data_IF_020323641498
#
_entry.id   IF_020323641498
#
_cell.length_a   1.000
_cell.length_b   1.000
_cell.length_c   1.000
_cell.angle_alpha   90.00
_cell.angle_beta   90.00
_cell.angle_gamma   90.00
#
_symmetry.space_group_name_H-M   'P 1'
#
loop_
_entity.id
_entity.type
_entity.pdbx_description
1 polymer ?
#
# COMPACT_ATOMS: atom_id res chain seq x y z
N UNK A 1 0.23 61.41 -57.44
CA UNK A 1 0.77 59.87 -57.56
C UNK A 1 1.29 58.58 -57.43
N UNK A 2 0.63 57.94 -57.45
CA UNK A 2 0.07 56.21 -56.73
C UNK A 2 1.72 55.69 -56.24
N UNK A 3 1.65 54.34 -55.70
CA UNK A 3 2.35 53.48 -55.41
C UNK A 3 3.85 53.96 -54.35
N UNK A 4 4.02 52.68 -53.53
CA UNK A 4 3.69 51.50 -53.40
C UNK A 4 5.36 51.15 -52.42
N UNK A 5 4.88 50.57 -51.57
CA UNK A 5 6.27 50.15 -50.41
C UNK A 5 6.09 48.36 -49.93
N UNK A 6 6.43 47.41 -50.15
CA UNK A 6 5.78 46.27 -49.76
C UNK A 6 6.80 45.79 -48.91
N UNK A 7 6.01 45.02 -47.84
CA UNK A 7 7.19 44.27 -47.21
C UNK A 7 8.51 43.54 -47.52
N UNK A 8 9.31 43.11 -46.11
CA UNK A 8 9.28 41.99 -45.71
C UNK A 8 10.51 42.05 -44.61
N UNK A 9 10.33 41.31 -43.62
CA UNK A 9 10.78 40.75 -42.10
C UNK A 9 12.09 40.15 -42.54
N UNK A 10 12.84 40.28 -41.42
CA UNK A 10 14.53 39.88 -41.28
C UNK A 10 14.66 39.99 -40.03
N UNK A 11 14.28 38.52 -39.58
CA UNK A 11 14.37 37.57 -38.67
C UNK A 11 15.76 38.12 -37.57
N UNK A 12 16.13 37.88 -36.24
CA UNK A 12 17.37 37.84 -35.48
C UNK A 12 16.95 37.01 -34.30
N UNK A 13 17.03 35.92 -34.05
CA UNK A 13 17.38 35.37 -33.06
C UNK A 13 18.39 35.61 -32.48
N UNK A 14 19.27 34.96 -31.13
CA UNK A 14 18.24 34.77 -29.87
C UNK A 14 19.24 34.80 -28.87
N UNK A 15 19.29 35.08 -27.63
CA UNK A 15 19.93 34.77 -26.90
C UNK A 15 19.27 34.90 -25.57
N UNK A 16 18.47 33.46 -25.19
CA UNK A 16 18.35 32.98 -23.71
C UNK A 16 19.52 32.38 -23.04
N UNK A 17 20.09 33.26 -22.52
CA UNK A 17 21.28 32.47 -21.12
C UNK A 17 20.64 31.50 -20.37
N UNK A 18 20.87 30.03 -20.77
CA UNK A 18 20.34 28.88 -20.36
C UNK A 18 21.03 28.48 -19.12
N UNK A 19 21.53 29.25 -17.70
CA UNK A 19 21.80 29.02 -16.99
C UNK A 19 21.40 27.46 -16.28
N UNK A 20 21.83 26.47 -16.82
CA UNK A 20 22.31 24.62 -16.31
C UNK A 20 23.15 25.10 -15.00
N UNK A 21 22.58 25.29 -14.23
CA UNK A 21 23.45 24.75 -12.77
C UNK A 21 23.14 23.36 -12.59
N UNK A 22 24.04 22.73 -13.17
CA UNK A 22 24.54 21.09 -12.99
C UNK A 22 25.10 21.21 -11.94
N UNK A 23 24.45 21.35 -10.68
CA UNK A 23 24.55 20.48 -9.72
C UNK A 23 24.44 19.21 -9.92
N UNK A 24 26.08 18.56 -9.53
CA UNK A 24 26.01 17.23 -9.93
C UNK A 24 25.55 16.38 -8.38
N UNK A 25 24.45 15.24 -9.22
CA UNK A 25 23.46 15.03 -8.85
C UNK A 25 23.78 13.56 -8.30
N UNK A 26 24.60 13.41 -7.01
CA UNK A 26 24.56 12.52 -6.23
C UNK A 26 23.56 11.32 -7.13
N UNK A 27 24.17 10.53 -7.30
CA UNK A 27 23.89 9.12 -7.93
C UNK A 27 23.48 8.30 -7.19
N UNK A 28 21.73 8.20 -6.35
CA UNK A 28 21.32 7.69 -5.84
C UNK A 28 20.69 6.33 -6.79
N UNK A 29 20.95 5.41 -6.80
CA UNK A 29 20.98 4.22 -7.40
C UNK A 29 19.35 4.27 -7.96
N UNK A 30 18.65 4.10 -8.60
CA UNK A 30 17.27 4.34 -8.84
C UNK A 30 16.49 3.03 -8.24
N UNK A 31 15.13 3.85 -7.43
CA UNK A 31 14.19 2.87 -6.95
C UNK A 31 14.15 1.48 -7.11
N UNK A 32 14.01 0.59 -6.78
CA UNK A 32 13.13 -1.11 -7.40
C UNK A 32 12.16 -0.70 -8.03
N UNK A 33 11.62 -1.25 -9.11
CA UNK A 33 10.49 -0.77 -9.40
C UNK A 33 9.28 -1.26 -8.60
N UNK A 34 9.35 -2.47 -7.84
CA UNK A 34 8.76 -3.11 -6.20
C UNK A 34 8.49 -1.38 -5.29
N UNK A 35 9.37 -0.79 -5.21
CA UNK A 35 9.29 0.11 -4.08
C UNK A 35 8.54 1.44 -4.74
N UNK A 36 8.81 1.58 -6.47
CA UNK A 36 8.85 2.97 -6.77
C UNK A 36 6.73 3.05 -7.19
N UNK A 37 6.42 1.21 -7.22
CA UNK A 37 4.55 1.80 -7.39
C UNK A 37 4.16 1.66 -6.23
N UNK A 38 4.65 1.20 -5.06
CA UNK A 38 4.49 0.99 -3.34
C UNK A 38 4.70 2.88 -3.18
N UNK A 39 5.32 3.88 -3.33
CA UNK A 39 5.64 4.76 -3.39
C UNK A 39 4.79 5.47 -4.03
N UNK A 40 4.23 5.39 -5.06
CA UNK A 40 3.48 6.10 -5.66
C UNK A 40 1.93 5.54 -4.92
N UNK A 41 1.69 4.63 -4.23
CA UNK A 41 0.58 4.06 -3.82
C UNK A 41 0.54 5.31 -2.28
N UNK A 42 1.48 4.64 -1.56
CA UNK A 42 1.68 5.96 -0.58
C UNK A 42 1.56 7.27 -0.84
N UNK A 43 1.91 8.14 -1.81
CA UNK A 43 2.06 8.82 -2.30
C UNK A 43 0.52 9.74 -2.84
N UNK A 44 0.13 8.91 -3.56
CA UNK A 44 -1.84 8.89 -3.66
C UNK A 44 -2.86 8.70 -2.63
N UNK A 45 -1.57 8.12 -1.07
CA UNK A 45 -2.67 8.13 0.14
C UNK A 45 -2.12 9.25 1.25
N UNK A 46 -1.33 10.21 0.40
CA UNK A 46 -0.94 11.01 0.81
C UNK A 46 0.44 10.97 2.25
N UNK A 47 0.52 9.60 2.01
CA UNK A 47 1.82 9.44 2.87
C UNK A 47 2.79 10.05 2.21
N UNK A 48 3.72 10.75 1.67
CA UNK A 48 5.15 11.01 1.14
C UNK A 48 5.94 11.23 2.10
N UNK A 49 6.57 10.63 1.79
CA UNK A 49 7.91 10.08 2.30
C UNK A 49 9.24 10.46 1.68
N UNK A 50 10.35 10.30 1.95
CA UNK A 50 11.60 10.40 1.64
C UNK A 50 12.14 8.84 1.65
N UNK A 51 12.91 8.61 0.09
CA UNK A 51 13.24 6.72 0.34
C UNK A 51 14.66 7.12 0.26
N UNK A 52 15.32 8.24 0.05
CA UNK A 52 16.87 8.25 -0.67
C UNK A 52 17.73 7.45 0.33
N UNK A 53 17.09 7.44 1.64
CA UNK A 53 18.26 6.94 2.88
C UNK A 53 17.69 5.53 3.43
N UNK A 54 16.88 4.53 2.16
CA UNK A 54 16.80 3.23 2.57
C UNK A 54 18.23 2.79 2.42
N UNK A 55 18.41 1.89 2.96
CA UNK A 55 19.82 1.13 2.58
C UNK A 55 19.28 -0.34 1.48
N UNK A 56 20.26 -0.58 1.04
CA UNK A 56 20.32 -2.06 -0.11
C UNK A 56 19.43 -3.05 0.87
N UNK A 57 19.80 -3.29 2.09
CA UNK A 57 19.07 -4.23 2.98
C UNK A 57 17.72 -3.87 3.55
N UNK A 58 17.25 -3.23 3.48
CA UNK A 58 16.04 -2.45 3.95
C UNK A 58 15.28 -2.03 2.47
N UNK A 59 16.00 -2.27 1.18
CA UNK A 59 15.33 -2.61 0.24
C UNK A 59 14.43 -3.67 0.08
N UNK A 60 15.42 -4.66 0.34
CA UNK A 60 15.23 -5.84 0.22
C UNK A 60 14.53 -6.79 1.16
N UNK A 61 14.16 -5.84 2.53
CA UNK A 61 13.28 -6.50 3.12
C UNK A 61 11.67 -5.78 2.34
N UNK A 62 11.79 -4.56 2.29
CA UNK A 62 10.43 -3.87 2.08
C UNK A 62 9.99 -4.92 0.54
N UNK A 63 10.96 -5.43 -0.34
CA UNK A 63 10.39 -6.38 -1.41
C UNK A 63 9.70 -7.62 -1.26
N UNK A 64 10.39 -8.48 0.01
CA UNK A 64 10.04 -9.25 0.68
C UNK A 64 8.61 -9.11 1.21
N UNK A 65 8.52 -8.02 1.87
CA UNK A 65 7.36 -7.71 2.63
C UNK A 65 5.86 -7.46 1.53
N UNK A 66 6.86 -6.61 0.31
CA UNK A 66 5.15 -6.50 -1.15
C UNK A 66 5.21 -8.29 -1.56
N UNK A 67 6.50 -8.52 -1.46
CA UNK A 67 6.26 -10.51 -2.01
C UNK A 67 4.72 -10.99 -1.21
N UNK A 68 5.29 -11.06 0.31
CA UNK A 68 4.22 -11.75 1.54
C UNK A 68 3.17 -11.21 1.49
N UNK A 69 2.60 -9.72 1.87
CA UNK A 69 1.47 -9.25 1.98
C UNK A 69 1.07 -8.26 0.63
N UNK A 70 1.71 -8.80 -0.23
CA UNK A 70 1.19 -7.21 -1.14
C UNK A 70 1.40 -5.79 -1.03
N UNK A 71 1.44 -5.10 -1.76
CA UNK A 71 1.58 -3.35 -0.98
C UNK A 71 0.17 -2.52 -0.52
N UNK A 72 -0.77 -3.19 -0.70
CA UNK A 72 -1.94 -2.70 -0.07
C UNK A 72 -2.32 -2.54 1.49
N UNK A 73 -1.67 -4.06 2.22
CA UNK A 73 -1.51 -4.22 4.12
C UNK A 73 -0.44 -2.97 4.45
N UNK A 74 0.69 -3.21 3.94
CA UNK A 74 1.96 -1.97 3.72
C UNK A 74 1.67 -0.35 3.46
N UNK A 75 0.75 -0.01 2.81
CA UNK A 75 -0.29 1.29 2.96
C UNK A 75 -0.89 1.70 3.70
N UNK A 76 -2.09 0.68 4.37
CA UNK A 76 -3.27 0.34 5.22
C UNK A 76 -2.06 0.56 6.68
N UNK A 77 -1.11 0.27 6.62
CA UNK A 77 0.04 0.19 7.86
C UNK A 77 0.28 1.64 8.15
N UNK A 78 1.28 1.64 6.83
CA UNK A 78 1.47 3.36 7.30
C UNK A 78 0.71 4.34 7.29
N UNK A 79 -0.50 4.10 6.94
CA UNK A 79 -1.87 5.28 7.32
C UNK A 79 -1.84 4.90 8.99
N UNK A 80 -2.50 4.27 9.54
CA UNK A 80 -2.45 3.74 10.77
C UNK A 80 -1.19 4.13 11.87
N UNK A 81 -0.05 4.07 11.11
CA UNK A 81 0.71 5.00 11.81
C UNK A 81 0.98 6.36 11.89
N UNK A 82 0.25 7.00 11.28
CA UNK A 82 0.09 8.44 11.01
C UNK A 82 -0.22 9.11 11.86
N UNK A 83 0.79 10.23 12.71
CA UNK A 83 0.35 11.25 13.46
C UNK A 83 0.62 12.98 12.78
N UNK A 84 -0.61 13.27 13.19
CA UNK A 84 -0.83 14.45 12.70
C UNK A 84 0.39 15.67 12.95
N UNK A 85 0.75 15.67 14.17
CA UNK A 85 1.96 16.95 14.70
C UNK A 85 3.26 16.11 14.29
N UNK A 86 3.53 15.03 13.71
CA UNK A 86 4.84 14.33 13.27
C UNK A 86 4.77 13.24 12.67
N UNK A 87 4.71 13.99 11.47
CA UNK A 87 4.47 12.98 9.75
C UNK A 87 6.09 12.39 9.64
N UNK A 88 5.91 11.08 9.29
CA UNK A 88 7.29 10.26 8.75
C UNK A 88 7.70 11.16 7.77
N UNK A 89 9.25 11.41 8.11
CA UNK A 89 9.41 12.04 7.06
C UNK A 89 10.56 11.19 5.91
N UNK A 90 10.43 9.89 6.43
CA UNK A 90 11.44 8.94 5.96
C UNK A 90 10.31 7.86 5.82
N UNK A 91 10.38 6.90 4.71
CA UNK A 91 10.16 5.36 4.27
C UNK A 91 10.60 4.94 5.76
N UNK A 92 11.55 4.75 6.16
CA UNK A 92 12.05 3.82 7.22
C UNK A 92 11.05 3.94 8.77
N UNK A 93 10.66 4.71 8.99
CA UNK A 93 9.89 5.02 9.86
C UNK A 93 8.64 3.81 10.26
N UNK A 94 8.36 3.14 8.66
CA UNK A 94 7.78 2.72 8.75
C UNK A 94 7.95 1.29 8.67
N UNK A 95 8.73 0.43 8.43
CA UNK A 95 9.56 -0.36 8.70
C UNK A 95 9.15 -1.24 9.60
N UNK A 96 9.42 -0.94 10.86
CA UNK A 96 9.02 -1.62 12.26
C UNK A 96 7.11 -2.11 11.99
N UNK A 97 6.47 -1.38 11.49
CA UNK A 97 5.04 -1.68 11.49
C UNK A 97 4.83 -2.57 10.06
N UNK A 98 5.85 -2.20 9.66
CA UNK A 98 5.56 -3.43 8.02
C UNK A 98 6.14 -4.85 8.77
N UNK A 99 7.22 -4.57 9.41
CA UNK A 99 7.51 -6.28 9.59
C UNK A 99 6.53 -7.00 10.81
N UNK A 100 5.52 -5.91 11.55
CA UNK A 100 5.04 -6.59 12.70
C UNK A 100 3.43 -7.14 11.51
N UNK A 101 2.99 -7.46 10.25
CA UNK A 101 1.94 -7.21 9.92
C UNK A 101 2.10 -8.64 9.76
N UNK A 102 0.76 -9.65 9.90
CA UNK A 102 0.30 -10.45 9.79
C UNK A 102 -0.17 -11.12 8.94
N UNK A 103 0.38 -12.54 8.42
CA UNK A 103 0.38 -12.60 6.68
C UNK A 103 -1.15 -13.22 6.94
N UNK A 104 -1.86 -12.80 5.39
CA UNK A 104 -2.76 -13.08 5.85
C UNK A 104 -3.35 -14.42 5.99
N UNK A 105 -4.69 -15.07 6.07
CA UNK A 105 -4.94 -16.03 6.39
C UNK A 105 -4.46 -16.82 8.04
N UNK A 106 -4.14 -16.14 8.27
CA UNK A 106 -3.05 -16.47 10.23
C UNK A 106 -4.72 -15.57 11.22
N UNK A 107 -5.31 -16.85 11.62
CA UNK A 107 -6.36 -16.49 12.77
C UNK A 107 -7.76 -16.52 12.18
N UNK A 108 -7.82 -16.80 10.73
CA UNK A 108 -9.13 -17.12 10.57
C UNK A 108 -9.67 -18.46 11.69
N UNK A 109 -10.72 -18.14 12.56
CA UNK A 109 -11.23 -18.96 13.12
C UNK A 109 -12.30 -20.24 12.40
N UNK A 110 -12.00 -20.86 12.41
CA UNK A 110 -12.30 -22.49 12.18
C UNK A 110 -13.97 -22.42 12.29
N UNK A 111 -14.98 -21.74 11.32
CA UNK A 111 -16.50 -21.26 12.08
C UNK A 111 -16.84 -23.11 11.98
N UNK A 112 -17.37 -23.50 13.14
CA UNK A 112 -17.70 -25.26 13.64
C UNK A 112 -18.45 -25.09 12.19
N UNK A 113 -18.65 -26.28 11.26
CA UNK A 113 -19.68 -26.62 10.99
C UNK A 113 -21.18 -26.31 11.12
N UNK A 114 -22.16 -25.85 10.26
CA UNK A 114 -23.15 -25.64 10.53
C UNK A 114 -24.04 -26.88 10.55
N UNK A 115 -25.29 -27.17 11.80
CA UNK A 115 -25.86 -28.28 11.77
C UNK A 115 -26.31 -28.69 10.55
N UNK A 116 -26.03 -30.24 9.99
CA UNK A 116 -27.03 -30.94 8.43
C UNK A 116 -28.48 -30.54 8.56
N UNK A 117 -29.01 -30.38 9.83
CA UNK A 117 -30.45 -30.96 10.09
C UNK A 117 -31.01 -30.23 9.14
N UNK A 118 -31.98 -29.79 8.68
CA UNK A 118 -32.99 -28.62 7.61
C UNK A 118 -34.11 -28.34 8.91
N UNK A 119 -33.96 -27.02 9.00
CA UNK A 119 -35.19 -26.12 9.91
C UNK A 119 -34.03 -25.93 10.96
N UNK A 120 -32.66 -26.17 11.42
CA UNK A 120 -31.74 -26.33 13.28
C UNK A 120 -31.23 -24.72 12.62
N UNK A 121 -30.99 -24.43 13.79
CA UNK A 121 -30.11 -23.45 13.53
C UNK A 121 -29.27 -23.73 14.27
N UNK A 122 -27.62 -22.74 14.30
CA UNK A 122 -26.67 -23.02 15.02
C UNK A 122 -25.69 -24.41 14.35
N UNK A 123 -24.03 -24.76 15.11
CA UNK A 123 -23.30 -25.23 14.75
C UNK A 123 -23.59 -26.56 15.33
N UNK A 124 -22.74 -27.54 14.78
CA UNK A 124 -22.97 -29.24 14.99
C UNK A 124 -22.67 -28.95 16.94
N UNK A 125 -21.72 -27.92 17.18
CA UNK A 125 -21.91 -27.94 19.25
C UNK A 125 -22.68 -27.37 19.44
N UNK A 126 -23.37 -26.65 19.24
CA UNK A 126 -24.38 -25.57 19.64
C UNK A 126 -25.76 -25.41 18.58
N UNK A 127 -26.58 -26.30 18.38
CA UNK A 127 -27.38 -26.36 17.66
C UNK A 127 -28.43 -26.48 18.80
N UNK A 128 -29.26 -25.37 18.65
CA UNK A 128 -29.94 -25.67 20.13
C UNK A 128 -31.52 -26.20 20.12
N UNK A 129 -31.33 -26.87 18.62
CA UNK A 129 -33.01 -27.94 18.62
C UNK A 129 -32.03 -29.32 18.93
N UNK A 130 -31.19 -29.50 18.15
CA UNK A 130 -30.18 -31.05 18.88
C UNK A 130 -30.25 -31.02 20.48
N UNK A 131 -30.04 -29.87 20.72
CA UNK A 131 -29.57 -30.02 22.21
C UNK A 131 -31.19 -30.46 23.04
N UNK A 132 -32.13 -29.67 22.71
CA UNK A 132 -33.39 -29.76 23.29
C UNK A 132 -33.90 -31.17 22.87
N UNK A 133 -33.71 -32.26 21.99
CA UNK A 133 -34.11 -33.08 21.30
C UNK A 133 -33.43 -33.77 21.83
N UNK A 134 -31.96 -33.97 22.53
CA UNK A 134 -31.25 -34.86 22.99
C UNK A 134 -31.90 -34.91 24.74
N UNK A 135 -31.69 -34.13 25.22
CA UNK A 135 -32.75 -33.95 26.41
C UNK A 135 -34.19 -34.65 26.75
N UNK A 136 -34.95 -34.23 25.67
CA UNK A 136 -36.12 -35.00 25.36
C UNK A 136 -36.09 -36.67 25.10
N UNK A 137 -35.19 -36.78 24.47
CA UNK A 137 -34.67 -38.28 23.47
C UNK A 137 -34.00 -39.19 24.71
N UNK A 138 -33.70 -38.39 26.04
CA UNK A 138 -32.93 -39.04 27.33
C UNK A 138 -33.97 -40.72 27.22
N UNK A 139 -34.78 -41.34 27.07
CA UNK A 139 -35.45 -42.82 26.68
C UNK A 139 -35.94 -43.70 25.63
N UNK A 140 -34.28 -43.55 24.88
CA UNK A 140 -34.25 -44.98 24.08
C UNK A 140 -33.13 -44.92 23.34
N UNK A 141 -31.91 -45.59 23.11
CA UNK A 141 -31.52 -46.96 23.20
C UNK A 141 -30.93 -47.52 24.39
#
# INVERSE_FOLDING_TARGET
SVTNGGSNEVVRSGEVEEEVDAAAAATTPPLPPSLEILKAKLDAAKMTARWDRLTGDQHAIIEQLIDLHGDGPLVKSAIAQYRPGAPAVFAQAWLAGWMSLVPAGTGLRVVSTPCPESGHSGTTDHCTQCASERLEGGAAR
#
